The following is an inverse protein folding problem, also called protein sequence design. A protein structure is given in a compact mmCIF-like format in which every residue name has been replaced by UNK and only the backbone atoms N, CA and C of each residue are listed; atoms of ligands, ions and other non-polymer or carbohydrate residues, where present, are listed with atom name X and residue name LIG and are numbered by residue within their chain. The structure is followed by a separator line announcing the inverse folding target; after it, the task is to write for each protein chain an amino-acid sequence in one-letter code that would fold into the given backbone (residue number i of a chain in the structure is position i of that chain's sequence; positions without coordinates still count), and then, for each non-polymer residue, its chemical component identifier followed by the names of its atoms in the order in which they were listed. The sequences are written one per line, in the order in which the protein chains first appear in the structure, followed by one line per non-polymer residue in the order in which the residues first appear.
data_IF_755125218710
#
_entry.id   IF_755125218710
#
_cell.length_a   1.000
_cell.length_b   1.000
_cell.length_c   1.000
_cell.angle_alpha   90.00
_cell.angle_beta   90.00
_cell.angle_gamma   90.00
#
_symmetry.space_group_name_H-M   'P 1'
#
loop_
_entity.id
_entity.type
_entity.pdbx_description
1 polymer ?
#
# COMPACT_ATOMS: atom_id res chain seq x y z
N UNK A 1 71.93 18.65 -6.87
CA UNK A 1 73.06 18.85 -8.25
C UNK A 1 73.65 17.75 -8.47
N UNK A 2 72.89 17.00 -9.45
CA UNK A 2 73.64 16.23 -10.63
C UNK A 2 72.41 15.34 -11.01
N UNK A 3 72.64 15.52 -12.62
CA UNK A 3 72.06 15.41 -13.65
C UNK A 3 72.51 14.43 -14.63
N UNK A 4 71.25 13.60 -14.70
CA UNK A 4 72.05 12.46 -15.98
C UNK A 4 70.69 12.08 -16.93
N UNK A 5 70.49 12.90 -18.19
CA UNK A 5 69.50 12.52 -18.96
C UNK A 5 69.74 10.92 -19.97
N UNK A 6 68.35 10.64 -19.79
CA UNK A 6 68.51 9.57 -21.06
C UNK A 6 66.89 9.41 -21.54
N UNK A 7 66.73 10.08 -22.68
CA UNK A 7 65.44 9.92 -23.75
C UNK A 7 63.82 10.33 -23.53
N UNK A 8 63.85 11.38 -24.10
CA UNK A 8 62.90 12.02 -25.01
C UNK A 8 62.57 10.63 -26.06
N UNK A 9 61.19 9.80 -25.54
CA UNK A 9 60.38 9.81 -27.20
C UNK A 9 59.12 10.15 -26.82
N UNK A 10 58.10 11.02 -27.81
CA UNK A 10 56.86 11.00 -27.71
C UNK A 10 56.39 9.93 -28.07
N UNK A 11 55.40 9.39 -27.55
CA UNK A 11 54.84 8.33 -27.93
C UNK A 11 53.51 8.09 -27.69
N UNK A 12 52.27 8.93 -28.48
CA UNK A 12 51.16 9.44 -28.66
C UNK A 12 50.32 7.91 -27.88
N UNK A 13 49.88 7.75 -26.55
CA UNK A 13 48.52 6.61 -26.40
C UNK A 13 47.67 8.10 -26.16
N UNK A 14 46.69 8.25 -26.91
CA UNK A 14 45.19 8.91 -26.39
C UNK A 14 44.67 7.75 -25.95
N UNK A 15 44.65 7.38 -24.39
CA UNK A 15 43.75 6.74 -23.51
C UNK A 15 42.54 6.50 -24.40
N UNK A 16 41.85 5.74 -24.80
CA UNK A 16 40.28 5.55 -25.46
C UNK A 16 39.45 5.90 -24.27
N UNK A 17 38.61 7.19 -24.57
CA UNK A 17 37.73 7.03 -23.81
C UNK A 17 36.28 5.43 -24.33
N UNK A 18 36.88 4.54 -23.42
CA UNK A 18 35.95 3.19 -23.54
C UNK A 18 34.25 3.74 -22.50
N UNK A 19 33.30 4.79 -23.85
CA UNK A 19 31.94 4.41 -22.96
C UNK A 19 31.63 2.83 -22.97
N UNK A 20 31.80 2.56 -22.01
CA UNK A 20 31.37 0.99 -21.69
C UNK A 20 29.69 1.61 -21.45
N UNK A 21 28.84 0.86 -22.38
CA UNK A 21 27.30 1.00 -22.02
C UNK A 21 27.02 0.52 -20.70
N UNK A 22 26.75 1.98 -20.05
CA UNK A 22 26.15 1.46 -18.56
C UNK A 22 24.74 0.74 -18.75
N UNK A 23 24.96 -0.58 -18.84
CA UNK A 23 23.73 -1.57 -18.56
C UNK A 23 22.79 -1.57 -17.10
N UNK A 24 22.24 -0.48 -17.44
CA UNK A 24 20.66 0.08 -16.31
C UNK A 24 20.55 -1.12 -16.17
N UNK A 25 20.68 -2.69 -16.25
CA UNK A 25 19.91 -3.99 -15.47
C UNK A 25 19.01 -3.88 -14.23
N UNK A 26 17.98 -3.29 -13.91
CA UNK A 26 17.26 -3.36 -13.08
C UNK A 26 17.61 -4.52 -11.79
N UNK A 27 18.27 -4.17 -10.96
CA UNK A 27 18.66 -5.66 -9.97
C UNK A 27 17.50 -5.91 -9.63
N UNK A 28 16.81 -7.10 -9.74
CA UNK A 28 16.12 -7.95 -9.09
C UNK A 28 16.75 -9.17 -7.73
N UNK A 29 16.89 -8.07 -6.94
CA UNK A 29 17.38 -8.80 -5.69
C UNK A 29 17.79 -9.79 -5.66
N UNK A 30 19.13 -9.82 -5.62
CA UNK A 30 20.10 -11.22 -5.60
C UNK A 30 18.87 -12.07 -4.18
N UNK A 31 18.85 -13.40 -4.62
CA UNK A 31 18.12 -13.99 -3.76
C UNK A 31 18.92 -14.53 -2.92
N UNK A 32 19.80 -13.96 -1.84
CA UNK A 32 20.25 -14.32 -0.05
C UNK A 32 19.30 -15.26 0.24
N UNK A 33 19.53 -16.60 0.49
CA UNK A 33 18.12 -17.68 1.13
C UNK A 33 19.35 -17.24 2.37
N UNK A 34 18.66 -16.25 3.28
CA UNK A 34 18.54 -16.66 4.40
C UNK A 34 17.38 -17.28 4.83
N UNK A 35 17.46 -17.97 6.34
CA UNK A 35 16.37 -18.70 6.16
C UNK A 35 15.33 -17.02 7.41
N UNK A 36 14.91 -16.13 6.74
CA UNK A 36 14.07 -15.38 7.47
C UNK A 36 12.77 -15.97 7.51
N UNK A 37 12.76 -16.67 8.78
CA UNK A 37 11.39 -17.29 9.39
C UNK A 37 10.70 -16.50 8.69
N UNK A 38 9.58 -17.10 7.70
CA UNK A 38 8.41 -16.07 7.60
C UNK A 38 7.61 -15.74 8.55
N UNK A 39 7.54 -14.30 8.54
CA UNK A 39 6.32 -13.87 9.51
C UNK A 39 4.98 -14.04 9.36
N UNK A 40 4.37 -14.73 9.45
CA UNK A 40 2.75 -15.30 9.94
C UNK A 40 2.35 -15.19 11.12
N UNK A 41 1.30 -13.86 11.07
CA UNK A 41 0.77 -13.39 10.52
C UNK A 41 0.43 -11.73 10.87
N UNK A 42 -0.71 -11.32 10.72
CA UNK A 42 -1.28 -9.64 11.61
C UNK A 42 -2.61 -10.38 11.99
N UNK A 43 -2.99 -10.69 13.20
CA UNK A 43 -4.47 -10.84 13.54
C UNK A 43 -5.36 -9.50 13.55
N UNK A 44 -6.60 -9.34 13.39
CA UNK A 44 -7.28 -8.08 13.34
C UNK A 44 -7.16 -7.47 14.91
N UNK A 45 -6.77 -6.04 14.85
CA UNK A 45 -6.45 -5.40 15.52
C UNK A 45 -7.01 -4.54 16.47
N UNK A 46 -8.89 -4.71 16.19
CA UNK A 46 -9.91 -3.76 16.79
C UNK A 46 -10.61 -3.80 15.76
N UNK A 47 -11.72 -2.64 15.80
CA UNK A 47 -12.59 -2.22 15.21
C UNK A 47 -12.07 -1.44 14.04
N UNK A 48 -10.55 -0.48 14.57
CA UNK A 48 -10.28 -0.02 13.99
C UNK A 48 -8.72 -0.83 13.74
N UNK A 49 -8.69 -1.18 12.49
CA UNK A 49 -7.32 -1.83 12.32
C UNK A 49 -6.57 -1.38 11.20
N UNK A 50 -5.30 -1.00 11.86
CA UNK A 50 -4.54 -0.39 11.77
C UNK A 50 -3.11 -1.28 10.99
N UNK A 51 -2.66 -1.81 10.14
CA UNK A 51 -2.02 -2.46 9.41
C UNK A 51 -0.47 -2.29 8.68
N UNK A 52 0.80 -2.57 8.87
CA UNK A 52 1.40 -2.05 7.82
C UNK A 52 1.81 -3.29 6.71
N UNK A 53 2.28 -3.01 5.49
CA UNK A 53 2.68 -3.98 4.51
C UNK A 53 4.05 -4.75 5.09
N UNK A 54 4.19 -6.04 4.75
CA UNK A 54 5.52 -6.73 5.30
C UNK A 54 6.23 -7.00 3.80
N UNK A 55 5.70 -6.98 2.49
CA UNK A 55 6.28 -7.71 1.14
C UNK A 55 5.89 -5.86 0.25
N UNK A 56 7.17 -5.23 0.35
CA UNK A 56 7.50 -4.34 -0.89
C UNK A 56 8.84 -3.38 -0.44
N UNK A 57 9.19 -3.23 -1.55
CA UNK A 57 10.98 -1.72 -1.30
C UNK A 57 9.79 -0.46 -0.52
N UNK A 58 8.11 -0.48 -0.61
CA UNK A 58 7.92 0.38 0.33
C UNK A 58 7.35 -0.26 1.33
N UNK A 59 7.48 0.95 2.53
CA UNK A 59 6.98 0.29 4.13
C UNK A 59 5.55 1.41 3.93
N UNK A 60 4.16 0.54 3.82
CA UNK A 60 3.06 1.56 4.05
C UNK A 60 2.23 1.05 5.48
N UNK A 61 1.90 1.62 5.93
CA UNK A 61 0.65 1.58 7.18
C UNK A 61 -0.75 1.91 6.17
N UNK A 62 -1.99 1.07 6.62
CA UNK A 62 -3.06 1.28 5.97
C UNK A 62 -3.92 0.69 6.39
N UNK A 63 -5.57 1.37 6.64
CA UNK A 63 -6.59 1.02 7.51
C UNK A 63 -7.79 -0.01 7.02
N UNK A 64 -8.29 -0.28 7.95
CA UNK A 64 -10.10 -0.99 7.22
C UNK A 64 -10.85 0.26 7.00
N UNK A 65 -10.46 1.66 7.39
CA UNK A 65 -11.22 2.69 6.70
C UNK A 65 -10.64 3.17 5.25
N UNK A 66 -9.68 2.16 4.73
CA UNK A 66 -9.07 2.75 3.54
C UNK A 66 -8.09 3.93 3.64
N UNK A 67 -7.96 4.63 4.86
CA UNK A 67 -6.91 5.49 4.81
C UNK A 67 -5.09 4.75 4.73
N UNK A 68 -4.80 5.07 3.73
CA UNK A 68 -2.98 4.97 3.59
C UNK A 68 -1.78 5.86 4.26
N UNK A 69 -0.82 5.42 4.31
CA UNK A 69 0.50 5.97 4.83
C UNK A 69 0.17 6.49 6.08
N UNK A 70 -0.89 7.02 6.93
CA UNK A 70 -0.68 7.29 8.14
C UNK A 70 -0.27 6.04 9.29
N UNK A 71 0.18 6.53 10.05
CA UNK A 71 0.70 5.81 11.13
C UNK A 71 0.27 6.90 12.89
N UNK A 72 -0.64 7.13 12.93
CA UNK A 72 -1.15 8.19 14.19
C UNK A 72 -0.39 9.44 13.81
N UNK A 73 0.25 9.96 14.56
CA UNK A 73 1.00 11.41 14.47
C UNK A 73 1.75 11.32 13.13
N UNK A 74 2.46 10.29 13.07
CA UNK A 74 3.76 10.49 11.89
C UNK A 74 3.23 9.63 10.58
N UNK A 75 4.02 10.04 9.43
CA UNK A 75 3.62 9.47 8.50
C UNK A 75 4.22 8.40 8.33
N UNK A 76 3.10 7.50 7.25
CA UNK A 76 3.23 5.85 7.58
C UNK A 76 4.15 5.92 6.43
N UNK A 77 4.36 6.12 5.39
CA UNK A 77 4.87 5.42 3.95
C UNK A 77 6.42 6.00 4.37
N UNK A 78 7.37 5.08 4.21
CA UNK A 78 8.36 5.12 4.35
C UNK A 78 9.43 4.26 3.00
N UNK A 79 10.20 4.76 2.33
CA UNK A 79 11.14 4.57 1.49
C UNK A 79 12.62 4.97 1.33
N UNK A 80 13.38 3.47 1.20
CA UNK A 80 13.46 2.17 1.15
C UNK A 80 13.12 1.60 2.35
N UNK A 81 12.15 0.35 2.59
CA UNK A 81 11.84 -0.34 3.66
C UNK A 81 12.69 -0.39 5.02
N UNK A 82 12.54 0.19 5.78
CA UNK A 82 13.65 -0.06 7.16
C UNK A 82 14.37 1.68 7.09
N UNK A 83 14.31 2.21 6.47
CA UNK A 83 14.49 3.71 6.58
C UNK A 83 13.92 4.63 7.49
N UNK A 84 14.40 6.03 7.89
CA UNK A 84 13.18 6.70 8.76
C UNK A 84 12.51 7.70 7.86
N UNK A 85 12.93 7.69 6.52
CA UNK A 85 12.61 8.64 5.64
C UNK A 85 11.31 8.62 4.95
N UNK A 86 10.10 9.62 5.85
CA UNK A 86 8.94 9.53 5.38
C UNK A 86 8.29 10.16 4.21
N UNK A 87 7.95 9.60 3.57
CA UNK A 87 7.10 10.06 1.79
C UNK A 87 5.75 10.30 2.20
N UNK A 88 4.73 9.71 2.59
CA UNK A 88 3.37 9.65 2.60
C UNK A 88 3.00 10.15 3.99
N UNK A 89 2.31 11.36 4.55
CA UNK A 89 1.84 11.50 5.79
C UNK A 89 0.14 11.75 5.23
N UNK A 90 -0.87 10.35 5.03
CA UNK A 90 -1.58 10.06 4.61
C UNK A 90 -2.12 10.00 3.76
N UNK A 91 -3.09 9.38 3.09
CA UNK A 91 -3.45 9.67 1.72
C UNK A 91 -4.43 8.12 1.69
N UNK A 92 -5.71 8.40 0.36
CA UNK A 92 -6.79 7.47 0.55
C UNK A 92 -7.02 6.80 -1.30
N UNK A 93 -7.65 6.07 -1.41
CA UNK A 93 -8.43 5.78 -2.74
C UNK A 93 -9.42 6.64 -2.57
N UNK A 94 -9.77 7.43 -4.06
CA UNK A 94 -11.02 8.30 -4.37
C UNK A 94 -11.61 7.38 -5.69
N UNK A 95 -12.77 7.38 -5.57
CA UNK A 95 -13.76 6.10 -6.21
C UNK A 95 -14.77 7.00 -7.25
N UNK A 96 -14.62 7.91 -8.14
CA UNK A 96 -15.62 8.72 -8.77
C UNK A 96 -16.66 7.73 -9.55
N UNK A 97 -17.59 8.19 -9.70
CA UNK A 97 -18.50 8.02 -10.52
C UNK A 97 -19.66 8.54 -10.68
N UNK A 98 -20.98 8.35 -11.65
CA UNK A 98 -21.69 8.31 -12.48
C UNK A 98 -23.08 7.86 -11.18
N UNK A 99 -24.06 8.54 -10.42
CA UNK A 99 -25.03 8.07 -9.53
C UNK A 99 -26.60 8.49 -10.20
N UNK A 100 -27.35 8.08 -10.27
CA UNK A 100 -28.93 8.39 -9.82
C UNK A 100 -29.89 9.55 -8.12
N UNK A 101 -29.14 10.49 -8.10
CA UNK A 101 -29.28 11.25 -7.10
C UNK A 101 -31.20 11.70 -7.36
N UNK A 102 -31.52 11.09 -6.45
CA UNK A 102 -33.15 11.93 -5.96
C UNK A 102 -32.95 13.36 -5.63
N UNK A 103 -33.05 14.65 -6.27
CA UNK A 103 -33.36 16.29 -5.55
C UNK A 103 -34.68 16.14 -5.58
N UNK A 104 -34.85 15.78 -3.99
CA UNK A 104 -35.50 16.81 -3.19
C UNK A 104 -35.84 18.41 -3.30
N UNK A 105 -36.34 19.16 -3.25
CA UNK A 105 -36.67 20.71 -3.30
C UNK A 105 -38.10 20.78 -2.80
N UNK A 106 -37.94 21.61 -1.28
CA UNK A 106 -39.21 22.28 -1.03
C UNK A 106 -40.26 23.03 -1.82
N UNK A 107 -41.28 22.47 -1.72
CA UNK A 107 -42.37 22.40 -2.97
C UNK A 107 -42.29 22.15 -4.20
N UNK A 108 -41.16 21.69 -4.52
CA UNK A 108 -40.89 20.74 -6.27
C UNK A 108 -41.44 19.06 -5.83
N UNK A 109 -41.91 18.73 -7.21
CA UNK A 109 -42.20 16.99 -6.95
C UNK A 109 -40.39 16.42 -7.24
N UNK A 110 -39.95 15.39 -7.13
CA UNK A 110 -38.59 14.64 -6.46
C UNK A 110 -38.29 14.38 -7.98
N UNK A 111 -37.18 15.05 -8.60
CA UNK A 111 -36.44 14.68 -9.64
C UNK A 111 -35.28 13.78 -9.57
N UNK A 112 -35.45 12.78 -10.27
CA UNK A 112 -34.05 11.66 -10.08
C UNK A 112 -33.12 12.87 -11.20
N UNK A 113 -32.25 12.72 -11.18
CA UNK A 113 -30.60 13.20 -11.87
C UNK A 113 -29.79 12.45 -11.87
N UNK A 114 -28.85 12.02 -12.78
CA UNK A 114 -27.48 11.69 -13.16
C UNK A 114 -26.45 12.47 -13.09
N UNK A 115 -25.49 12.45 -11.30
CA UNK A 115 -24.56 13.06 -11.09
C UNK A 115 -23.15 12.54 -10.97
N UNK A 116 -22.76 13.60 -11.00
CA UNK A 116 -21.20 13.08 -10.69
C UNK A 116 -20.25 13.09 -8.87
N UNK A 117 -20.58 11.76 -8.39
CA UNK A 117 -20.14 11.46 -6.85
C UNK A 117 -18.65 11.36 -6.88
N UNK A 118 -18.25 11.36 -5.83
CA UNK A 118 -17.09 10.61 -5.65
C UNK A 118 -17.14 10.42 -4.33
N UNK A 119 -16.10 9.48 -3.69
CA UNK A 119 -16.14 8.79 -2.30
C UNK A 119 -14.59 8.87 -2.26
N UNK A 120 -14.08 9.36 -0.91
CA UNK A 120 -13.07 9.98 -0.72
C UNK A 120 -12.59 8.66 0.80
N UNK A 121 -11.48 8.06 0.71
CA UNK A 121 -11.57 7.31 1.81
C UNK A 121 -10.50 7.79 2.84
N UNK A 122 -9.79 9.35 2.22
CA UNK A 122 -8.82 10.21 3.10
C UNK A 122 -9.02 11.34 2.96
N UNK A 123 -9.72 12.19 4.02
CA UNK A 123 -10.27 13.58 3.55
C UNK A 123 -8.38 14.37 4.55
N UNK A 124 -7.68 15.06 3.51
CA UNK A 124 -6.31 15.52 4.03
C UNK A 124 -6.78 16.96 5.11
N UNK A 125 -7.36 17.31 4.91
CA UNK A 125 -8.24 18.27 5.95
C UNK A 125 -8.62 18.41 7.31
N UNK A 126 -8.79 17.07 7.64
CA UNK A 126 -9.52 16.62 8.76
C UNK A 126 -8.95 15.01 9.45
N UNK A 127 -8.10 14.30 8.19
CA UNK A 127 -7.80 12.80 8.36
C UNK A 127 -9.25 11.82 8.36
N UNK A 128 -9.67 11.97 8.45
CA UNK A 128 -10.90 11.29 8.41
C UNK A 128 -11.76 10.89 6.92
N UNK A 129 -12.39 9.47 6.83
CA UNK A 129 -12.52 8.54 5.65
C UNK A 129 -14.60 8.77 5.55
N UNK A 130 -14.67 8.67 4.68
CA UNK A 130 -15.89 8.78 4.06
C UNK A 130 -16.27 7.17 4.47
N UNK A 131 -15.36 6.09 4.07
CA UNK A 131 -15.50 4.75 4.27
C UNK A 131 -15.39 4.38 5.76
N UNK A 132 -16.29 3.02 5.70
CA UNK A 132 -16.24 2.72 7.31
C UNK A 132 -16.40 1.19 7.26
N UNK A 133 -15.68 0.64 7.31
CA UNK A 133 -15.91 -1.30 7.42
C UNK A 133 -17.33 -1.50 7.74
N UNK A 134 -17.87 -2.55 6.53
CA UNK A 134 -18.57 -3.32 6.64
C UNK A 134 -19.60 -2.93 5.75
N UNK A 135 -20.93 -3.93 6.03
CA UNK A 135 -22.02 -3.74 5.50
C UNK A 135 -23.11 -2.74 5.75
N UNK A 136 -24.11 -1.55 4.83
CA UNK A 136 -25.07 -0.99 5.81
C UNK A 136 -25.88 -2.14 6.60
N UNK A 137 -26.10 -3.01 6.48
CA UNK A 137 -26.71 -4.26 7.44
C UNK A 137 -26.14 -4.82 7.98
N UNK A 138 -24.81 -4.47 8.27
CA UNK A 138 -24.18 -5.08 9.92
C UNK A 138 -25.08 -4.15 11.25
N UNK A 139 -25.09 -2.91 10.61
CA UNK A 139 -26.18 -1.77 11.32
C UNK A 139 -24.76 -1.17 12.24
N UNK A 140 -25.39 -0.13 13.21
CA UNK A 140 -24.77 0.60 14.12
C UNK A 140 -23.62 -0.48 15.02
N UNK A 141 -23.56 -1.33 15.52
CA UNK A 141 -23.08 -1.98 16.19
C UNK A 141 -21.76 -2.57 15.72
N UNK A 142 -20.48 -1.79 15.66
CA UNK A 142 -19.27 -2.77 15.12
C UNK A 142 -19.21 -3.68 16.48
N UNK A 143 -19.28 -4.54 16.61
CA UNK A 143 -19.09 -5.51 17.83
C UNK A 143 -17.95 -6.20 17.52
N UNK A 144 -17.06 -6.50 18.39
CA UNK A 144 -15.41 -7.42 17.90
C UNK A 144 -15.91 -8.61 17.23
N UNK A 145 -16.93 -9.41 16.86
CA UNK A 145 -17.31 -10.54 15.61
C UNK A 145 -16.97 -9.93 14.27
N UNK A 146 -16.84 -8.32 14.11
CA UNK A 146 -17.13 -8.31 12.86
C UNK A 146 -15.33 -7.32 12.20
N UNK A 147 -14.61 -7.43 13.73
CA UNK A 147 -13.50 -7.58 13.25
C UNK A 147 -12.66 -8.50 12.53
N UNK A 148 -12.86 -9.35 12.56
CA UNK A 148 -12.56 -10.51 11.55
C UNK A 148 -13.23 -10.28 10.29
N UNK A 149 -14.43 -9.79 10.52
CA UNK A 149 -15.27 -9.95 8.90
C UNK A 149 -14.43 -8.65 7.69
N UNK A 150 -14.13 -7.76 8.96
CA UNK A 150 -13.95 -6.41 7.86
C UNK A 150 -12.68 -5.72 7.94
N UNK A 151 -11.06 -6.76 8.48
CA UNK A 151 -10.35 -6.45 8.41
C UNK A 151 -9.87 -6.07 7.22
N UNK A 152 -8.38 -6.09 7.26
CA UNK A 152 -7.37 -5.99 6.17
C UNK A 152 -7.07 -7.56 5.86
N UNK A 153 -7.06 -7.56 4.75
CA UNK A 153 -6.40 -8.76 3.89
C UNK A 153 -5.29 -8.44 3.22
N UNK A 154 -4.08 -8.97 3.63
CA UNK A 154 -2.99 -9.22 2.74
C UNK A 154 -2.69 -10.61 1.94
N UNK A 155 -2.09 -10.38 0.87
CA UNK A 155 -2.08 -11.25 0.17
C UNK A 155 -0.56 -12.66 1.13
N UNK A 156 -0.28 -11.98 1.72
CA UNK A 156 0.83 -12.82 2.62
C UNK A 156 0.29 -13.63 3.63
N UNK A 157 -1.12 -12.94 3.78
CA UNK A 157 -1.75 -14.07 5.07
C UNK A 157 -2.28 -15.09 4.62
N UNK A 158 -2.17 -15.86 3.33
CA UNK A 158 -2.80 -16.74 2.84
C UNK A 158 -1.63 -18.11 1.85
N UNK A 159 -2.35 -18.85 1.64
CA UNK A 159 -1.60 -19.82 0.83
C UNK A 159 -1.42 -19.36 -0.77
N UNK A 160 -1.12 -20.17 -1.56
CA UNK A 160 -0.95 -19.98 -3.25
C UNK A 160 -2.72 -20.10 -3.52
N UNK A 161 -3.69 -21.21 -2.85
CA UNK A 161 -4.48 -21.87 -3.02
C UNK A 161 -5.87 -20.94 -1.69
N UNK A 162 -5.32 -19.83 -1.55
CA UNK A 162 -6.20 -18.82 -0.80
C UNK A 162 -6.51 -19.15 0.54
N UNK A 163 -6.26 -19.93 0.91
CA UNK A 163 -6.32 -20.85 2.52
C UNK A 163 -5.78 -19.84 3.33
N UNK A 164 -5.81 -19.29 4.22
CA UNK A 164 -5.66 -18.67 5.39
C UNK A 164 -4.28 -19.51 6.16
N UNK A 165 -2.96 -18.41 6.50
CA UNK A 165 -1.63 -19.18 6.93
C UNK A 165 -1.91 -19.38 8.00
N UNK A 166 -3.04 -19.21 9.14
CA UNK A 166 -3.59 -19.43 10.02
C UNK A 166 -4.64 -19.50 10.19
N UNK A 167 -5.66 -21.23 10.34
CA UNK A 167 -6.99 -21.21 10.53
C UNK A 167 -7.76 -20.20 11.08
N UNK A 168 -7.21 -19.67 12.05
CA UNK A 168 -8.23 -18.51 13.31
C UNK A 168 -8.43 -17.31 12.56
N UNK A 169 -7.59 -16.61 11.49
CA UNK A 169 -7.77 -15.53 11.06
C UNK A 169 -8.50 -15.45 10.20
N UNK A 170 -9.87 -16.68 9.88
CA UNK A 170 -10.69 -15.81 8.88
C UNK A 170 -11.05 -16.87 8.28
N UNK A 171 -11.79 -16.83 7.36
CA UNK A 171 -12.02 -17.55 5.89
C UNK A 171 -10.63 -18.00 4.45
N UNK A 172 -11.25 -18.63 4.35
CA UNK A 172 -9.90 -18.29 2.69
C UNK A 172 -10.44 -16.86 2.14
N UNK A 173 -9.16 -16.59 1.57
CA UNK A 173 -9.33 -14.98 1.05
C UNK A 173 -10.71 -14.63 -0.14
N UNK A 174 -11.29 -13.85 0.33
CA UNK A 174 -12.20 -13.38 -0.15
C UNK A 174 -12.41 -12.87 -1.68
N UNK A 175 -11.77 -12.77 -2.44
CA UNK A 175 -11.30 -13.14 -3.85
C UNK A 175 -11.17 -14.40 -4.41
N UNK A 176 -11.60 -15.58 -3.91
CA UNK A 176 -11.82 -16.97 -3.69
C UNK A 176 -12.75 -17.46 -3.45
N UNK A 177 -13.76 -16.70 -2.76
CA UNK A 177 -14.83 -17.34 -2.52
C UNK A 177 -15.96 -16.93 -3.69
N UNK A 178 -16.48 -17.85 -4.42
CA UNK A 178 -17.05 -17.66 -5.23
C UNK A 178 -18.55 -18.32 -4.69
N UNK A 179 -18.88 -18.43 -3.10
CA UNK A 179 -20.22 -18.48 -2.79
C UNK A 179 -20.43 -17.30 -1.61
N UNK A 180 -19.65 -15.99 -1.80
CA UNK A 180 -20.04 -14.96 -0.65
C UNK A 180 -21.18 -15.32 -0.16
N UNK A 181 -21.44 -14.93 1.45
CA UNK A 181 -22.79 -14.88 2.16
C UNK A 181 -23.62 -13.63 2.05
#
# INVERSE_FOLDING_TARGET
MKISAKHIICAMLLGVLSLAPAQTDARTRDTQKSKQQDQILRAAKGPFDQQQNKVSSIAFYTTNYGIFGNNGQVGGGYWPRGSKNQYIFGGGIWFGGLKNVTKQREGQADTTVVEKLSVISYNPNSGASWMAPGRVDDGPNLIDDLQKKHRIYFSTDFTSSGTPNVKSDGPNWPIWDTQPY
#
